data_IF_161196202883
#
_entry.id   IF_161196202883
#
_cell.length_a   1.000
_cell.length_b   1.000
_cell.length_c   1.000
_cell.angle_alpha   90.00
_cell.angle_beta   90.00
_cell.angle_gamma   90.00
#
_symmetry.space_group_name_H-M   'P 1'
#
loop_
_entity.id
_entity.type
_entity.pdbx_description
1 polymer ?
#
# COMPACT_ATOMS: atom_id res chain seq x y z
N UNK A 1 26.88 7.72 -9.56
CA UNK A 1 25.94 6.95 -9.90
C UNK A 1 25.42 6.01 -9.01
N UNK A 2 24.46 6.01 -7.86
CA UNK A 2 24.23 5.06 -7.30
C UNK A 2 23.04 3.76 -8.06
N UNK A 3 23.49 2.94 -7.34
CA UNK A 3 23.10 1.74 -7.65
C UNK A 3 21.62 1.18 -6.73
N UNK A 4 20.84 1.40 -7.39
CA UNK A 4 19.41 1.55 -7.31
C UNK A 4 19.00 -0.10 -6.42
N UNK A 5 18.85 -0.17 -5.17
CA UNK A 5 18.60 -1.49 -4.60
C UNK A 5 17.65 -2.14 -5.54
N UNK A 6 17.65 -3.17 -5.83
CA UNK A 6 16.97 -4.62 -6.59
C UNK A 6 15.31 -4.15 -6.83
N UNK A 7 14.80 -4.03 -8.24
CA UNK A 7 13.23 -4.03 -7.75
C UNK A 7 12.53 -5.51 -7.87
N UNK A 8 12.92 -6.44 -7.10
CA UNK A 8 12.30 -7.24 -7.48
C UNK A 8 11.48 -7.30 -5.88
N UNK A 9 10.43 -7.71 -5.96
CA UNK A 9 8.98 -7.34 -5.35
C UNK A 9 8.23 -8.81 -5.55
N UNK A 10 6.90 -9.13 -4.85
CA UNK A 10 6.21 -10.02 -5.62
C UNK A 10 5.23 -9.09 -6.10
N UNK A 11 4.75 -9.22 -7.54
CA UNK A 11 4.11 -8.97 -8.03
C UNK A 11 2.27 -9.66 -7.74
N UNK A 12 1.55 -9.31 -7.35
CA UNK A 12 -0.45 -9.59 -7.20
C UNK A 12 -1.19 -8.71 -7.95
N UNK A 13 -1.51 -9.31 -9.01
CA UNK A 13 -2.40 -8.43 -9.52
C UNK A 13 -3.79 -8.48 -9.03
N UNK A 14 -4.63 -7.40 -8.75
CA UNK A 14 -5.25 -6.98 -7.76
C UNK A 14 -6.85 -6.45 -8.74
N UNK A 15 -7.73 -7.61 -8.92
CA UNK A 15 -9.20 -7.63 -10.12
C UNK A 15 -10.07 -8.40 -9.31
N UNK A 16 -10.73 -9.52 -8.10
CA UNK A 16 -11.42 -9.87 -7.34
C UNK A 16 -11.22 -9.88 -5.78
N UNK A 17 -12.10 -9.68 -5.13
CA UNK A 17 -11.86 -9.94 -3.46
C UNK A 17 -10.85 -11.36 -3.11
N UNK A 18 -10.48 -12.08 -3.43
CA UNK A 18 -9.65 -13.03 -3.49
C UNK A 18 -8.37 -12.40 -3.85
N UNK A 19 -7.81 -11.52 -4.25
CA UNK A 19 -6.59 -10.84 -4.76
C UNK A 19 -6.32 -10.18 -3.49
N UNK A 20 -7.42 -9.71 -2.68
CA UNK A 20 -7.00 -8.95 -1.69
C UNK A 20 -6.63 -9.47 -0.62
N UNK A 21 -7.08 -10.99 -0.39
CA UNK A 21 -6.87 -11.81 0.67
C UNK A 21 -5.29 -12.40 0.03
N UNK A 22 -5.02 -12.52 -1.04
CA UNK A 22 -3.29 -12.46 -1.82
C UNK A 22 -2.74 -11.79 -1.47
N UNK A 23 -3.17 -10.96 -1.02
CA UNK A 23 -2.10 -9.59 -0.73
C UNK A 23 -1.50 -9.36 0.81
N UNK A 24 -3.31 -9.62 1.58
CA UNK A 24 -2.54 -9.55 2.71
C UNK A 24 -1.55 -10.82 3.45
N UNK A 25 -1.81 -12.08 2.37
CA UNK A 25 -0.69 -12.58 3.03
C UNK A 25 0.30 -12.44 2.73
N UNK A 26 0.77 -12.24 1.39
CA UNK A 26 2.09 -11.65 1.08
C UNK A 26 2.45 -10.66 1.95
N UNK A 27 1.92 -9.89 2.41
CA UNK A 27 2.59 -8.98 3.34
C UNK A 27 2.78 -8.86 4.37
N UNK A 28 2.06 -10.02 4.62
CA UNK A 28 2.36 -10.78 6.14
C UNK A 28 3.38 -11.60 6.11
N UNK A 29 3.84 -12.33 4.93
CA UNK A 29 4.74 -13.41 5.03
C UNK A 29 6.17 -12.66 4.87
N UNK A 30 5.77 -11.39 4.27
CA UNK A 30 7.38 -10.50 3.73
C UNK A 30 7.36 -9.26 5.53
N UNK A 31 6.70 -9.07 5.77
CA UNK A 31 6.44 -8.65 7.31
C UNK A 31 6.96 -9.60 8.69
N UNK A 32 6.67 -10.66 8.43
CA UNK A 32 7.49 -11.57 9.47
C UNK A 32 8.95 -12.16 9.07
N UNK A 33 9.46 -12.25 7.78
CA UNK A 33 10.73 -12.30 7.03
C UNK A 33 11.77 -11.20 7.63
N UNK A 34 10.71 -9.38 7.90
CA UNK A 34 11.21 -8.33 8.08
C UNK A 34 11.82 -8.32 9.30
N UNK A 35 10.56 -9.28 10.42
CA UNK A 35 10.74 -9.35 11.40
C UNK A 35 10.27 -8.01 12.12
N UNK A 36 9.45 -7.44 11.45
CA UNK A 36 8.48 -6.60 11.95
C UNK A 36 7.82 -6.95 13.83
N UNK A 37 7.19 -6.01 14.79
CA UNK A 37 6.96 -6.35 15.54
C UNK A 37 5.09 -6.98 15.25
N UNK A 38 4.73 -7.48 16.28
CA UNK A 38 3.11 -8.36 15.61
C UNK A 38 2.28 -7.01 15.26
N UNK A 39 2.35 -6.07 16.50
CA UNK A 39 1.43 -4.82 16.65
C UNK A 39 1.70 -4.59 14.76
N UNK A 40 3.04 -4.01 14.42
CA UNK A 40 3.21 -3.25 13.21
C UNK A 40 3.17 -4.62 11.99
N UNK A 41 3.13 -5.48 11.91
CA UNK A 41 2.71 -6.08 11.34
C UNK A 41 0.91 -6.41 10.96
N UNK A 42 0.54 -6.30 11.91
CA UNK A 42 -0.92 -5.70 11.81
C UNK A 42 -1.34 -5.03 11.17
N UNK A 43 -0.78 -3.41 11.48
CA UNK A 43 -0.59 -2.09 10.96
C UNK A 43 -0.42 -2.04 9.71
N UNK A 44 0.47 -2.74 9.03
CA UNK A 44 0.91 -2.97 7.72
C UNK A 44 -0.23 -3.76 6.76
N UNK A 45 -1.04 -5.01 7.46
CA UNK A 45 -1.73 -5.59 6.60
C UNK A 45 -3.17 -4.62 6.86
N UNK A 46 -3.21 -3.68 7.84
CA UNK A 46 -4.59 -3.48 7.86
C UNK A 46 -4.61 -2.40 6.25
N UNK A 47 -3.16 -1.71 6.74
CA UNK A 47 -3.16 -0.46 5.67
C UNK A 47 -2.96 -1.14 4.04
N UNK A 48 -2.60 -2.16 4.17
CA UNK A 48 -2.21 -3.01 2.34
C UNK A 48 -3.46 -3.56 1.82
N UNK A 49 -4.46 -3.73 3.20
CA UNK A 49 -5.85 -4.35 2.77
C UNK A 49 -6.96 -3.01 2.59
N UNK A 50 -6.99 -1.90 2.80
CA UNK A 50 -7.60 -0.58 2.36
C UNK A 50 -6.77 -0.65 0.83
N UNK A 51 -5.65 -0.41 0.82
CA UNK A 51 -5.31 0.09 -0.41
C UNK A 51 -5.45 -0.84 -1.24
N UNK A 52 -5.51 -2.39 -0.82
CA UNK A 52 -6.01 -3.40 -2.08
C UNK A 52 -7.20 -2.92 -2.41
N UNK A 53 -8.43 -2.73 -1.66
CA UNK A 53 -9.64 -2.47 -1.99
C UNK A 53 -9.52 -1.10 -2.47
N UNK A 54 -8.85 -0.44 -2.59
CA UNK A 54 -9.38 1.13 -3.14
C UNK A 54 -8.92 0.64 -4.65
N UNK A 55 -7.63 0.12 -4.80
CA UNK A 55 -7.50 -0.28 -6.48
C UNK A 55 -8.11 -0.97 -6.98
N UNK A 56 -8.88 -2.00 -6.28
CA UNK A 56 -9.95 -2.60 -7.21
C UNK A 56 -11.16 -2.01 -7.31
N UNK A 57 -11.64 -1.09 -6.31
CA UNK A 57 -12.94 -0.40 -6.26
C UNK A 57 -13.16 0.67 -6.91
N UNK A 58 -11.98 1.83 -7.06
CA UNK A 58 -11.62 3.08 -7.16
C UNK A 58 -10.98 2.68 -8.69
N UNK A 59 -9.78 1.98 -8.90
CA UNK A 59 -8.98 2.27 -9.85
C UNK A 59 -9.37 1.29 -10.39
N UNK A 60 -10.38 0.08 -10.54
CA UNK A 60 -10.68 -0.92 -11.16
C UNK A 60 -10.13 -1.65 -11.81
N UNK A 61 -9.12 -1.78 -10.71
CA UNK A 61 -7.58 -2.95 -10.60
C UNK A 61 -7.00 -2.68 -10.74
N UNK A 62 -5.44 -3.19 -10.73
CA UNK A 62 -4.29 -3.17 -10.97
C UNK A 62 -3.45 -3.99 -10.11
N UNK A 63 -2.12 -3.63 -9.95
CA UNK A 63 -1.54 -4.36 -9.14
C UNK A 63 -0.65 -3.78 -7.43
N UNK A 64 -0.23 -4.92 -7.25
CA UNK A 64 0.34 -4.69 -5.42
C UNK A 64 1.52 -5.61 -5.46
N UNK A 65 3.07 -4.60 -5.57
CA UNK A 65 4.20 -5.13 -5.18
C UNK A 65 4.69 -5.37 -4.21
N UNK A 66 4.68 -6.35 -3.46
CA UNK A 66 4.97 -6.42 -2.03
C UNK A 66 6.78 -6.77 -2.20
N UNK A 67 7.41 -6.14 -1.19
CA UNK A 67 9.26 -6.05 -0.80
C UNK A 67 9.71 -6.32 0.03
N UNK A 68 10.87 -6.65 0.75
CA UNK A 68 11.67 -6.17 1.58
C UNK A 68 12.37 -5.05 1.23
N UNK A 69 12.78 -3.76 2.07
CA UNK A 69 13.17 -2.67 1.69
C UNK A 69 14.42 -2.91 2.91
N UNK A 70 15.68 -2.58 1.99
CA UNK A 70 17.00 -2.12 2.87
C UNK A 70 16.90 -0.78 2.66
N UNK A 71 17.34 0.23 3.68
CA UNK A 71 17.66 1.34 3.04
C UNK A 71 18.53 2.21 4.39
N UNK A 72 19.62 2.59 4.36
CA UNK A 72 20.84 3.17 4.67
C UNK A 72 21.01 2.14 6.13
N UNK A 73 20.89 0.80 6.09
CA UNK A 73 20.98 -0.18 7.50
C UNK A 73 19.78 -0.61 8.08
N UNK A 74 18.73 0.11 7.40
CA UNK A 74 17.42 -0.21 8.43
C UNK A 74 16.90 -1.02 7.20
N UNK A 75 16.14 -1.93 7.65
CA UNK A 75 14.93 -3.12 7.28
C UNK A 75 13.65 -2.74 7.21
N UNK A 76 12.60 -2.86 6.41
CA UNK A 76 11.39 -2.61 6.53
C UNK A 76 10.75 -3.28 5.44
N UNK A 77 9.36 -3.29 5.36
CA UNK A 77 8.68 -3.85 4.19
C UNK A 77 7.71 -2.64 3.14
N UNK A 78 8.39 -2.64 2.17
CA UNK A 78 7.88 -1.48 1.05
C UNK A 78 6.64 -2.16 0.69
N UNK A 79 5.85 -1.42 0.12
CA UNK A 79 4.17 -2.12 -0.35
C UNK A 79 3.71 -1.06 -1.45
N UNK A 80 4.01 -1.10 -2.71
CA UNK A 80 3.49 -0.31 -4.00
C UNK A 80 2.08 -0.64 -4.59
N UNK A 81 1.05 -0.13 -4.56
CA UNK A 81 -0.15 -0.06 -5.71
C UNK A 81 -0.39 0.66 -6.61
N UNK A 82 -0.46 0.03 -7.43
CA UNK A 82 -1.00 0.98 -8.77
C UNK A 82 -2.01 0.58 -9.41
N UNK A 83 -2.66 1.57 -9.97
CA UNK A 83 -3.98 1.20 -10.88
C UNK A 83 -3.99 2.27 -12.09
N UNK A 84 -4.38 1.54 -12.94
CA UNK A 84 -4.72 2.90 -14.32
C UNK A 84 -6.39 3.11 -14.42
N UNK A 85 -6.92 3.84 -13.28
CA UNK A 85 -8.02 4.05 -13.11
C UNK A 85 -8.62 5.68 -13.58
N UNK A 86 -9.51 6.16 -12.72
CA UNK A 86 -9.73 7.44 -12.96
C UNK A 86 -9.01 8.12 -12.44
N UNK A 87 -7.90 8.22 -10.87
CA UNK A 87 -7.48 8.69 -10.23
C UNK A 87 -7.92 9.72 -8.93
N UNK A 88 -7.86 10.61 -8.34
CA UNK A 88 -7.82 11.28 -7.67
C UNK A 88 -7.58 12.68 -7.78
N UNK A 89 -8.84 13.39 -8.16
CA UNK A 89 -8.85 15.07 -8.73
C UNK A 89 -8.05 16.25 -7.50
N UNK A 90 -8.64 15.73 -6.43
CA UNK A 90 -8.40 16.87 -4.94
C UNK A 90 -7.68 15.83 -4.08
N UNK A 91 -5.86 15.53 -4.10
CA UNK A 91 -5.75 15.03 -3.44
C UNK A 91 -5.60 15.48 -1.86
N UNK A 92 -5.66 16.47 -1.56
CA UNK A 92 -5.33 17.23 -0.40
C UNK A 92 -7.08 16.96 0.49
N UNK A 93 -8.36 16.76 -0.50
CA UNK A 93 -9.49 16.69 0.11
C UNK A 93 -9.52 15.18 0.35
N UNK A 94 -9.12 14.29 0.14
CA UNK A 94 -8.54 12.96 -0.02
C UNK A 94 -7.76 12.25 1.58
N UNK A 95 -6.74 13.07 1.96
CA UNK A 95 -5.99 13.13 2.70
C UNK A 95 -6.62 13.72 3.63
N UNK A 96 -8.00 14.25 4.06
CA UNK A 96 -8.31 14.88 5.41
C UNK A 96 -8.73 13.97 5.93
N UNK A 97 -8.74 14.23 7.50
CA UNK A 97 -9.50 13.39 8.33
C UNK A 97 -10.85 13.42 7.98
N UNK A 98 -11.05 11.90 8.27
CA UNK A 98 -12.80 11.36 7.93
C UNK A 98 -13.12 11.77 6.94
N UNK A 99 -12.10 11.60 5.72
CA UNK A 99 -12.57 11.32 4.26
C UNK A 99 -12.40 9.76 4.35
N UNK A 100 -13.76 9.30 3.92
CA UNK A 100 -13.71 7.47 3.27
C UNK A 100 -14.26 7.72 1.97
N UNK A 101 -13.85 7.51 1.37
CA UNK A 101 -13.79 6.44 -0.08
C UNK A 101 -15.12 5.47 0.03
N UNK A 102 -15.48 4.84 1.23
CA UNK A 102 -16.40 3.97 1.18
C UNK A 102 -16.30 2.54 1.06
N UNK A 103 -17.41 1.47 1.50
CA UNK A 103 -17.13 0.34 1.53
C UNK A 103 -15.75 -0.33 2.54
N UNK A 104 -14.98 0.16 2.84
CA UNK A 104 -13.51 -0.29 3.70
C UNK A 104 -13.93 -0.37 4.74
N UNK A 105 -12.77 -0.75 5.41
CA UNK A 105 -12.91 -0.84 7.25
C UNK A 105 -13.17 0.98 7.98
N UNK A 106 -13.25 1.83 6.85
CA UNK A 106 -13.41 3.27 6.91
C UNK A 106 -12.48 4.11 7.24
N UNK A 107 -11.51 3.25 7.38
CA UNK A 107 -10.31 4.50 7.40
C UNK A 107 -9.94 5.27 6.54
N UNK A 108 -9.94 5.06 5.21
CA UNK A 108 -9.82 5.69 4.52
C UNK A 108 -7.88 6.14 3.55
N UNK A 109 -7.58 6.86 2.76
CA UNK A 109 -6.25 6.68 3.09
C UNK A 109 -5.68 7.87 3.84
N UNK A 110 -6.43 8.32 4.41
CA UNK A 110 -5.82 9.27 5.79
C UNK A 110 -5.27 8.35 6.90
N UNK A 111 -6.15 7.11 7.09
CA UNK A 111 -6.23 5.66 7.77
C UNK A 111 -5.05 5.69 7.64
N UNK A 112 -4.92 4.96 6.79
CA UNK A 112 -3.95 4.38 5.71
C UNK A 112 -2.33 4.96 6.22
N UNK A 113 -2.64 6.44 5.90
CA UNK A 113 -1.23 6.89 5.92
C UNK A 113 -0.91 6.97 7.64
N UNK A 114 -1.51 6.79 8.61
CA UNK A 114 -1.46 6.71 10.25
C UNK A 114 -0.82 5.34 10.71
N UNK A 115 -0.83 4.06 9.98
CA UNK A 115 -0.97 2.95 10.32
C UNK A 115 0.94 2.47 9.36
N UNK A 116 1.44 3.23 8.91
CA UNK A 116 2.36 3.15 8.20
C UNK A 116 3.94 4.34 8.49
N UNK A 117 4.87 4.24 8.38
CA UNK A 117 5.99 4.72 8.60
C UNK A 117 6.22 5.72 7.30
N UNK A 118 6.00 5.59 6.21
CA UNK A 118 5.85 6.21 5.00
C UNK A 118 4.84 6.19 4.37
N UNK A 119 4.23 7.08 3.86
CA UNK A 119 3.21 7.22 2.97
C UNK A 119 3.24 7.86 1.80
N UNK A 120 3.17 7.56 0.64
CA UNK A 120 3.72 8.37 -0.93
C UNK A 120 2.32 8.48 -1.78
N UNK A 121 1.94 8.97 -2.47
CA UNK A 121 0.85 8.88 -3.39
C UNK A 121 0.84 9.84 -4.40
N UNK A 122 1.00 9.59 -5.72
CA UNK A 122 1.37 9.96 -7.30
C UNK A 122 -0.26 9.78 -7.80
N UNK A 123 -1.21 10.96 -8.17
CA UNK A 123 -2.59 10.50 -8.69
C UNK A 123 -2.51 12.05 -9.67
N UNK A 124 -3.23 12.04 -10.10
CA UNK A 124 -4.25 12.85 -10.92
C UNK A 124 -5.34 12.55 -11.39
N UNK A 125 -6.44 13.21 -12.00
CA UNK A 125 -7.38 12.64 -12.66
C UNK A 125 -7.19 12.63 -14.40
N UNK A 126 -7.53 11.10 -14.78
CA UNK A 126 -7.51 10.45 -15.69
C UNK A 126 -5.83 9.94 -15.72
N UNK A 127 -5.60 9.70 -14.73
CA UNK A 127 -3.58 8.60 -14.61
C UNK A 127 -3.42 7.83 -13.89
N UNK A 128 -4.80 7.37 -13.04
CA UNK A 128 -4.50 6.14 -12.37
C UNK A 128 -3.86 6.87 -10.97
N UNK A 129 -3.98 5.80 -9.99
CA UNK A 129 -3.31 6.03 -8.77
C UNK A 129 -2.20 5.14 -8.13
N UNK A 130 -0.97 5.97 -8.15
CA UNK A 130 0.40 5.21 -7.41
C UNK A 130 0.37 5.11 -5.50
N UNK A 131 0.07 4.67 -4.93
CA UNK A 131 0.59 4.80 -3.69
C UNK A 131 1.73 3.60 -3.10
N UNK A 132 2.32 4.49 -2.58
CA UNK A 132 3.82 3.55 -2.02
C UNK A 132 3.42 3.89 -0.11
N UNK A 133 3.75 2.42 0.06
CA UNK A 133 3.72 2.51 1.60
C UNK A 133 5.01 1.67 2.38
N UNK A 134 5.31 2.48 3.46
CA UNK A 134 6.75 1.51 4.26
C UNK A 134 6.93 1.66 5.77
N UNK A 135 6.91 0.22 6.26
CA UNK A 135 6.85 0.31 7.54
C UNK A 135 8.22 -0.77 7.84
N UNK A 136 9.04 0.40 8.69
CA UNK A 136 10.34 0.09 9.11
C UNK A 136 10.58 -0.85 10.42
N UNK A 137 11.20 -1.88 10.24
CA UNK A 137 11.51 -2.36 11.65
C UNK A 137 11.84 -1.49 12.56
N UNK A 138 11.80 -1.49 14.24
CA UNK A 138 11.85 -1.06 14.68
C UNK A 138 12.77 -1.75 16.10
#
# INVERSE_FOLDING_TARGET
>A
MTTSPSETGTVIEVHADSDVVRVRQSVRDVAMAAKLSLVDQTKLVTAASELARNTLVYGGGGDATVRLLERAGLIGVQVVFSDEGPGIADVDLALTDGWTSGSGLGLGLSGTRRLVDEFDLDTAAGRGTRVTVVKWRR
#
